data_IF_531650162126
#
_entry.id   IF_531650162126
#
_cell.length_a   1.000
_cell.length_b   1.000
_cell.length_c   1.000
_cell.angle_alpha   90.00
_cell.angle_beta   90.00
_cell.angle_gamma   90.00
#
_symmetry.space_group_name_H-M   'P 1'
#
loop_
_entity.id
_entity.type
_entity.pdbx_description
1 polymer ?
#
# COMPACT_ATOMS: atom_id res chain seq x y z
N UNK A 1 -14.55 -6.64 15.10
CA UNK A 1 -13.66 -7.35 14.04
C UNK A 1 -12.91 -5.81 13.44
N UNK A 2 -11.72 -6.29 13.00
CA UNK A 2 -10.26 -4.46 12.67
C UNK A 2 -10.74 -4.54 11.30
N UNK A 3 -11.45 -3.34 10.68
CA UNK A 3 -11.81 -2.74 9.36
C UNK A 3 -10.34 -3.18 8.69
N UNK A 4 -10.06 -3.21 7.57
CA UNK A 4 -8.82 -3.56 6.77
C UNK A 4 -9.26 -3.40 5.51
N UNK A 5 -7.94 -2.27 5.19
CA UNK A 5 -7.91 -1.83 3.28
C UNK A 5 -6.83 -2.48 2.68
N UNK A 6 -7.62 -3.23 1.36
CA UNK A 6 -7.02 -3.84 0.84
C UNK A 6 -5.83 -2.79 0.17
N UNK A 7 -4.68 -3.72 -0.08
CA UNK A 7 -3.06 -3.21 -0.58
C UNK A 7 -3.57 -2.88 -2.70
N UNK A 8 -4.53 -3.77 -3.13
CA UNK A 8 -4.73 -3.82 -4.30
C UNK A 8 -3.67 -5.04 -4.70
N UNK A 9 -2.59 -5.31 -4.18
CA UNK A 9 -1.41 -6.84 -4.89
C UNK A 9 -2.25 -7.88 -4.22
N UNK A 10 -2.79 -8.25 -5.36
CA UNK A 10 -3.85 -9.75 -4.48
C UNK A 10 -2.93 -11.04 -4.02
N UNK A 11 -1.87 -11.27 -4.15
CA UNK A 11 -0.85 -12.17 -3.23
C UNK A 11 -0.51 -10.97 -2.19
N UNK A 12 -0.13 -10.15 -1.78
CA UNK A 12 0.12 -9.18 -0.52
C UNK A 12 -1.31 -9.47 0.42
N UNK A 13 -2.26 -8.87 0.03
CA UNK A 13 -4.05 -8.98 0.85
C UNK A 13 -3.86 -10.43 1.17
N UNK A 14 -3.56 -11.11 0.47
CA UNK A 14 -3.99 -12.47 1.05
C UNK A 14 -3.01 -13.04 1.66
N UNK A 15 -1.92 -12.66 2.09
CA UNK A 15 -0.91 -12.61 3.09
C UNK A 15 -0.87 -12.03 4.16
N UNK A 16 -1.50 -10.92 3.80
CA UNK A 16 -2.43 -9.86 4.95
C UNK A 16 -3.65 -10.61 5.68
N UNK A 17 -4.26 -11.27 5.03
CA UNK A 17 -5.69 -11.59 5.55
C UNK A 17 -6.84 -10.65 5.30
N UNK A 18 -6.51 -9.96 4.32
CA UNK A 18 -7.48 -9.18 3.54
C UNK A 18 -7.02 -7.37 3.61
N UNK A 19 -5.65 -7.29 3.75
CA UNK A 19 -4.85 -6.42 3.70
C UNK A 19 -4.63 -5.65 5.21
N UNK A 20 -4.81 -4.47 5.17
CA UNK A 20 -3.36 -3.61 6.66
C UNK A 20 -4.47 -3.17 7.11
N UNK A 21 -4.70 -3.29 8.35
CA UNK A 21 -5.52 -3.14 9.56
C UNK A 21 -5.58 -1.29 9.54
N UNK A 22 -7.09 -0.72 9.28
CA UNK A 22 -7.13 0.89 9.12
C UNK A 22 -6.62 1.46 10.43
N UNK A 23 -6.20 2.49 9.66
CA UNK A 23 -5.42 3.95 10.66
C UNK A 23 -4.67 3.24 11.40
N UNK A 24 -3.64 2.65 10.39
CA UNK A 24 -1.87 2.16 10.77
C UNK A 24 -0.91 2.93 9.94
N UNK A 25 -0.02 2.81 10.37
CA UNK A 25 1.24 3.16 10.15
C UNK A 25 2.33 1.81 9.79
N UNK A 26 2.57 2.16 8.79
CA UNK A 26 3.29 0.67 7.46
C UNK A 26 4.16 1.19 7.34
N UNK A 27 5.57 0.43 8.10
CA UNK A 27 7.03 0.16 7.56
C UNK A 27 7.29 -0.42 6.06
N UNK A 28 7.25 0.01 5.06
CA UNK A 28 7.70 -0.93 4.11
C UNK A 28 9.15 -0.81 3.42
N UNK A 29 10.42 -2.11 4.21
CA UNK A 29 11.94 -2.21 4.14
C UNK A 29 11.78 -3.01 2.52
N UNK A 30 12.95 -2.94 2.51
CA UNK A 30 13.64 -4.01 1.57
C UNK A 30 14.99 -3.15 0.74
N UNK A 31 16.15 -4.11 0.01
CA UNK A 31 17.20 -3.39 -0.49
C UNK A 31 16.68 -2.58 -1.90
N UNK A 32 17.93 -1.84 -2.59
CA UNK A 32 17.52 -1.24 -3.87
C UNK A 32 16.60 -2.26 -4.58
N UNK A 33 16.69 -1.41 -5.80
CA UNK A 33 15.45 -2.41 -6.59
C UNK A 33 14.21 -3.39 -6.16
N UNK A 34 13.69 -3.18 -5.06
CA UNK A 34 12.92 -4.55 -4.82
C UNK A 34 11.83 -4.10 -4.59
N UNK A 35 11.35 -3.12 -5.36
CA UNK A 35 9.66 -2.24 -5.80
C UNK A 35 8.79 -1.49 -4.90
N UNK A 36 9.43 -0.80 -3.60
CA UNK A 36 9.14 0.04 -2.77
C UNK A 36 8.62 0.83 -3.25
N UNK A 37 8.80 1.66 -4.09
CA UNK A 37 8.22 2.82 -4.48
C UNK A 37 7.19 2.20 -5.39
N UNK A 38 7.47 1.39 -6.29
CA UNK A 38 6.09 0.44 -7.28
C UNK A 38 5.07 0.26 -6.26
N UNK A 39 5.58 -0.28 -5.41
CA UNK A 39 4.14 -0.85 -4.42
C UNK A 39 3.49 0.15 -3.35
N UNK A 40 4.05 1.08 -3.11
CA UNK A 40 3.61 2.70 -2.68
C UNK A 40 2.64 2.98 -3.69
N UNK A 41 3.42 3.15 -4.95
CA UNK A 41 2.53 3.98 -5.98
C UNK A 41 1.60 3.15 -6.24
N UNK A 42 1.00 1.51 -6.63
CA UNK A 42 0.11 1.12 -6.87
C UNK A 42 -0.77 0.77 -5.45
N UNK A 43 -0.03 1.15 -4.18
CA UNK A 43 -1.47 1.27 -3.43
C UNK A 43 -2.27 2.55 -3.57
N UNK A 44 -1.41 3.63 -3.67
CA UNK A 44 -2.22 4.88 -4.55
C UNK A 44 -3.05 4.66 -5.75
N UNK A 45 -2.55 4.12 -6.22
CA UNK A 45 -3.26 4.34 -7.67
C UNK A 45 -4.60 3.29 -7.37
N UNK A 46 -4.33 1.98 -6.77
CA UNK A 46 -5.77 1.02 -6.48
C UNK A 46 -6.62 1.81 -5.30
N UNK A 47 -6.30 2.95 -4.38
CA UNK A 47 -6.76 3.77 -3.63
C UNK A 47 -7.93 4.64 -4.81
N UNK A 48 -7.44 5.71 -5.81
CA UNK A 48 -7.49 6.23 -6.86
C UNK A 48 -8.69 5.67 -7.64
N UNK A 49 -8.74 4.43 -7.70
CA UNK A 49 -9.90 3.50 -9.00
C UNK A 49 -10.89 3.71 -7.31
N UNK A 50 -11.12 3.92 -6.53
CA UNK A 50 -12.49 3.30 -5.36
C UNK A 50 -12.81 4.66 -4.96
N UNK A 51 -11.94 5.96 -5.52
CA UNK A 51 -12.24 7.22 -5.48
C UNK A 51 -11.96 7.52 -3.87
N UNK A 52 -10.76 7.31 -3.25
CA UNK A 52 -9.93 7.25 -2.00
C UNK A 52 -9.23 8.07 -2.58
N UNK A 53 -8.86 9.45 -1.22
CA UNK A 53 -7.89 10.66 -1.50
C UNK A 53 -6.31 9.97 -1.31
N UNK A 54 -5.65 10.04 -1.91
CA UNK A 54 -4.11 10.29 -1.54
C UNK A 54 -3.38 11.03 -1.47
N UNK A 55 -1.78 10.38 -1.22
CA UNK A 55 -0.60 11.77 -0.98
C UNK A 55 0.81 10.90 -1.48
N UNK A 56 1.07 10.66 -2.19
CA UNK A 56 2.89 10.94 -2.68
C UNK A 56 3.47 12.02 -1.80
N UNK A 57 4.42 11.87 -0.90
CA UNK A 57 5.96 12.46 -0.81
C UNK A 57 7.08 11.47 -0.92
N UNK A 58 7.61 12.18 -2.04
CA UNK A 58 9.01 11.85 -2.52
C UNK A 58 9.78 12.81 -2.26
N UNK A 59 11.36 12.10 -1.79
CA UNK A 59 12.58 12.76 -1.19
C UNK A 59 13.74 12.87 -2.68
N UNK A 60 13.35 12.00 -3.23
CA UNK A 60 14.60 11.66 -4.23
C UNK A 60 13.80 11.38 -5.51
N UNK A 61 14.42 12.26 -6.65
CA UNK A 61 13.83 11.35 -7.78
C UNK A 61 15.23 10.56 -8.20
#
# INVERSE_FOLDING_TARGET
MIERVKSGIPGLDEILNGGIPRRNIVLLSGGPGTGKSIMGQQFLYNGLLQGEPGVLVALEE
#
